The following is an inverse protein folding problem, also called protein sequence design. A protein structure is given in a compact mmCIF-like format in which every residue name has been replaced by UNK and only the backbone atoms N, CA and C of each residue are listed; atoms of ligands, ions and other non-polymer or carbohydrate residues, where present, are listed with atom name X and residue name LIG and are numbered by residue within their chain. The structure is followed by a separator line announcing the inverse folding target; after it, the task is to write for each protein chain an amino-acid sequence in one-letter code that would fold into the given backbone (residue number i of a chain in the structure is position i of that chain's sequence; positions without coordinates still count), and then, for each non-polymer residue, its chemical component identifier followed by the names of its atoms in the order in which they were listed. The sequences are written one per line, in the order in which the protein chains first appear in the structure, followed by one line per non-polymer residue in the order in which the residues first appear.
data_IF_581225415426
#
_entry.id   IF_581225415426
#
_cell.length_a   1.000
_cell.length_b   1.000
_cell.length_c   1.000
_cell.angle_alpha   90.00
_cell.angle_beta   90.00
_cell.angle_gamma   90.00
#
_symmetry.space_group_name_H-M   'P 1'
#
loop_
_entity.id
_entity.type
_entity.pdbx_description
1 polymer ?
#
# COMPACT_ATOMS: atom_id res chain seq x y z
N UNK A 1 -22.24 6.39 -5.82
CA UNK A 1 -23.22 5.50 -6.83
C UNK A 1 -22.82 6.11 -8.26
N UNK A 2 -23.24 7.26 -8.36
CA UNK A 2 -22.86 8.01 -9.83
C UNK A 2 -21.74 7.74 -10.49
N UNK A 3 -20.31 8.18 -9.45
CA UNK A 3 -19.24 8.01 -10.37
C UNK A 3 -19.23 6.32 -10.71
N UNK A 4 -19.16 5.36 -10.07
CA UNK A 4 -19.26 4.14 -10.78
C UNK A 4 -20.14 3.76 -11.89
N UNK A 5 -21.07 4.38 -12.08
CA UNK A 5 -22.20 4.02 -13.08
C UNK A 5 -21.64 5.27 -14.54
N UNK A 6 -21.39 6.24 -13.79
CA UNK A 6 -20.90 7.14 -14.96
C UNK A 6 -19.45 6.44 -15.70
N UNK A 7 -18.20 5.64 -14.82
CA UNK A 7 -17.61 5.18 -15.30
C UNK A 7 -17.57 4.16 -15.86
N UNK A 8 -18.33 3.08 -15.86
CA UNK A 8 -19.28 2.09 -16.36
C UNK A 8 -19.94 2.28 -17.60
N UNK A 9 -20.78 3.52 -17.65
CA UNK A 9 -21.04 4.01 -19.17
C UNK A 9 -20.37 3.60 -20.14
N UNK A 10 -18.81 4.35 -19.43
CA UNK A 10 -17.81 5.07 -20.79
C UNK A 10 -16.92 4.03 -21.10
N UNK A 11 -16.94 2.69 -19.69
CA UNK A 11 -16.05 1.66 -19.74
C UNK A 11 -16.44 0.57 -21.25
N UNK A 12 -17.79 0.11 -20.64
CA UNK A 12 -18.81 -0.92 -21.12
C UNK A 12 -18.94 -0.60 -23.21
N UNK A 13 -19.23 0.25 -23.65
CA UNK A 13 -18.96 0.75 -24.78
C UNK A 13 -17.76 0.46 -25.66
N UNK A 14 -16.40 0.41 -24.48
CA UNK A 14 -14.92 0.19 -25.17
C UNK A 14 -14.81 1.94 -25.45
N UNK A 15 -15.16 2.66 -24.72
CA UNK A 15 -14.83 4.18 -25.36
C UNK A 15 -13.42 4.59 -24.27
N UNK A 16 -13.46 4.08 -22.82
CA UNK A 16 -12.32 3.86 -22.48
C UNK A 16 -11.80 2.13 -22.00
N UNK A 17 -10.78 1.91 -22.47
CA UNK A 17 -10.00 0.67 -22.22
C UNK A 17 -9.17 1.32 -20.59
N UNK A 18 -9.27 0.18 -19.92
CA UNK A 18 -8.57 -0.33 -18.75
C UNK A 18 -7.59 -0.17 -18.87
N UNK A 19 -6.80 -0.94 -20.06
CA UNK A 19 -5.38 -0.82 -20.21
C UNK A 19 -4.79 0.57 -20.31
N UNK A 20 -5.26 1.54 -20.86
CA UNK A 20 -5.04 3.48 -20.94
C UNK A 20 -5.20 3.92 -19.79
N UNK A 21 -5.40 3.64 -18.60
CA UNK A 21 -5.66 4.18 -17.36
C UNK A 21 -4.11 3.97 -16.72
N UNK A 22 -3.87 5.01 -16.12
CA UNK A 22 -2.53 5.39 -14.85
C UNK A 22 -3.44 5.58 -14.12
N UNK A 23 -3.14 4.26 -12.86
CA UNK A 23 -3.08 4.57 -11.39
C UNK A 23 -2.31 4.73 -10.48
N UNK A 24 -2.32 5.65 -9.38
CA UNK A 24 -1.46 5.28 -8.90
C UNK A 24 -1.91 6.00 -7.54
N UNK A 25 -0.71 5.43 -6.31
CA UNK A 25 -1.36 5.61 -4.71
C UNK A 25 0.14 5.68 -4.10
N UNK A 26 -0.04 6.15 -2.90
CA UNK A 26 1.51 6.38 -1.66
C UNK A 26 1.19 5.60 -0.54
N UNK A 27 2.28 4.86 -0.32
CA UNK A 27 2.40 3.98 0.47
C UNK A 27 3.75 4.01 1.53
N UNK A 28 3.80 3.64 2.27
CA UNK A 28 4.94 3.62 3.58
C UNK A 28 5.04 1.72 3.99
N UNK A 29 6.50 1.86 3.02
CA UNK A 29 7.34 1.05 3.10
C UNK A 29 8.23 0.83 4.49
N UNK A 30 8.33 0.16 5.27
CA UNK A 30 8.94 -0.18 6.72
C UNK A 30 10.02 -1.07 6.58
N UNK A 31 11.47 -0.87 7.03
CA UNK A 31 12.38 -0.93 6.70
C UNK A 31 12.20 -2.64 7.64
N UNK A 32 11.56 -3.05 8.75
CA UNK A 32 11.72 -4.25 8.79
C UNK A 32 10.31 -5.11 8.45
N UNK A 33 9.95 -5.90 8.21
CA UNK A 33 8.89 -6.67 8.54
C UNK A 33 8.16 -7.10 10.00
N UNK A 34 7.18 -7.13 10.41
CA UNK A 34 6.61 -7.47 11.54
C UNK A 34 5.92 -8.93 11.12
N UNK A 35 6.10 -9.82 10.94
CA UNK A 35 4.56 -11.20 11.06
C UNK A 35 3.63 -10.89 11.46
N UNK A 36 2.34 -11.13 10.61
CA UNK A 36 1.13 -10.90 10.87
C UNK A 36 0.89 -11.48 12.59
N UNK A 37 -0.44 -11.29 12.98
CA UNK A 37 -0.22 -12.01 14.38
C UNK A 37 -1.05 -13.29 14.32
N UNK A 38 -1.22 -13.65 13.43
CA UNK A 38 -1.53 -15.03 13.22
C UNK A 38 -0.13 -15.79 12.89
N UNK A 39 0.76 -15.57 12.26
CA UNK A 39 2.20 -15.91 12.07
C UNK A 39 2.68 -16.10 13.50
N UNK A 40 2.70 -15.57 14.13
CA UNK A 40 3.03 -15.68 15.89
C UNK A 40 1.91 -15.78 16.48
N UNK A 41 1.65 -16.69 16.11
CA UNK A 41 0.71 -17.69 16.96
C UNK A 41 1.88 -18.49 17.48
N UNK A 42 1.56 -18.77 19.19
CA UNK A 42 2.27 -20.01 19.46
C UNK A 42 1.30 -21.22 20.67
N UNK A 43 1.89 -22.00 20.40
CA UNK A 43 0.70 -22.73 21.83
C UNK A 43 1.48 -22.59 22.85
N UNK A 44 1.07 -22.66 24.04
CA UNK A 44 1.69 -22.51 25.26
C UNK A 44 0.80 -23.24 26.34
N UNK A 45 1.50 -23.62 27.38
CA UNK A 45 1.15 -24.67 28.66
C UNK A 45 0.47 -23.73 28.92
N UNK A 46 -0.61 -24.35 29.91
CA UNK A 46 -1.21 -23.57 31.02
C UNK A 46 -0.93 -23.05 32.03
N UNK A 47 -1.30 -21.38 32.15
CA UNK A 47 0.03 -20.88 33.30
C UNK A 47 0.84 -19.85 32.72
N UNK A 48 0.99 -20.25 31.77
CA UNK A 48 2.00 -19.84 30.85
C UNK A 48 2.11 -18.42 29.39
N UNK A 49 2.66 -17.50 29.91
CA UNK A 49 2.58 -16.41 28.68
C UNK A 49 3.37 -16.56 27.72
N UNK A 50 2.70 -16.17 26.41
CA UNK A 50 3.08 -16.63 24.74
C UNK A 50 4.52 -15.87 24.69
N UNK A 51 5.13 -15.98 23.61
CA UNK A 51 6.07 -15.09 23.52
C UNK A 51 5.49 -13.72 22.61
N UNK A 52 5.97 -13.01 23.91
CA UNK A 52 6.12 -11.01 23.35
C UNK A 52 6.97 -11.10 21.60
N UNK A 53 4.96 -10.31 21.02
CA UNK A 53 5.30 -10.03 20.24
C UNK A 53 6.24 -8.22 19.77
N UNK A 54 7.11 -7.74 19.39
CA UNK A 54 7.62 -7.00 19.22
C UNK A 54 6.56 -6.05 18.13
N UNK A 55 5.79 -5.06 18.61
CA UNK A 55 4.69 -4.06 17.85
C UNK A 55 5.56 -3.06 16.72
N UNK A 56 5.01 -2.29 15.54
CA UNK A 56 5.20 -1.48 15.09
C UNK A 56 5.21 -0.51 15.76
N UNK A 57 6.54 0.51 15.89
CA UNK A 57 6.25 1.74 16.30
C UNK A 57 5.66 2.76 14.84
N UNK A 58 5.13 3.97 15.36
CA UNK A 58 4.91 5.00 14.64
C UNK A 58 6.24 5.16 13.71
N UNK A 59 7.14 5.67 14.73
CA UNK A 59 8.73 5.95 14.38
C UNK A 59 9.72 4.86 14.21
N UNK A 60 9.33 4.16 13.75
CA UNK A 60 9.91 2.86 13.03
C UNK A 60 10.54 3.43 11.79
N UNK A 61 11.65 3.15 11.37
CA UNK A 61 12.50 3.36 9.74
C UNK A 61 11.64 3.08 8.84
N UNK A 62 11.04 3.78 7.88
CA UNK A 62 10.11 3.52 6.82
C UNK A 62 10.21 4.88 5.64
N UNK A 63 10.11 4.45 4.93
CA UNK A 63 9.72 5.36 3.74
C UNK A 63 8.50 5.51 2.90
N UNK A 64 8.07 6.77 2.31
CA UNK A 64 7.38 6.92 1.45
C UNK A 64 7.60 6.51 0.20
N UNK A 65 6.85 5.73 -0.68
CA UNK A 65 7.03 5.68 -2.05
C UNK A 65 5.59 5.91 -2.70
N UNK A 66 6.15 6.63 -4.09
CA UNK A 66 4.95 7.08 -4.86
C UNK A 66 5.48 5.89 -5.96
N UNK A 67 3.81 5.14 -6.25
CA UNK A 67 3.88 4.14 -7.68
C UNK A 67 2.87 4.77 -8.75
N UNK A 68 2.87 5.03 -9.96
CA UNK A 68 2.12 4.68 -10.97
C UNK A 68 2.56 4.13 -11.75
N UNK A 69 1.40 3.48 -12.21
CA UNK A 69 1.38 2.19 -13.00
C UNK A 69 0.04 1.75 -13.76
N UNK A 70 0.12 1.03 -14.74
CA UNK A 70 -0.80 0.79 -15.89
C UNK A 70 -1.28 -1.06 -15.78
N UNK A 71 -1.95 -1.46 -16.51
CA UNK A 71 -2.34 -2.88 -16.48
C UNK A 71 -1.04 -3.96 -17.35
N UNK A 72 -0.07 -2.98 -18.05
CA UNK A 72 1.41 -3.56 -18.78
C UNK A 72 2.42 -3.39 -17.37
N UNK A 73 2.38 -2.64 -16.39
CA UNK A 73 3.14 -2.69 -15.32
C UNK A 73 3.56 -1.33 -14.82
N UNK A 74 4.32 -0.95 -13.90
CA UNK A 74 4.71 0.64 -13.03
C UNK A 74 5.22 1.14 -14.21
N UNK A 75 4.97 2.54 -14.02
CA UNK A 75 5.40 3.90 -15.04
C UNK A 75 5.93 4.74 -14.52
N UNK A 76 6.04 4.95 -13.08
CA UNK A 76 7.06 5.70 -12.30
C UNK A 76 7.05 4.95 -10.72
N UNK A 77 8.23 4.77 -10.04
CA UNK A 77 8.50 4.42 -8.50
C UNK A 77 9.29 5.51 -8.34
N UNK A 78 8.62 6.47 -7.63
CA UNK A 78 9.54 7.32 -6.54
C UNK A 78 9.69 6.84 -5.12
N UNK A 79 10.99 7.11 -4.85
CA UNK A 79 10.88 6.88 -3.24
C UNK A 79 11.40 8.04 -2.73
N UNK A 80 10.07 8.75 -1.57
CA UNK A 80 10.13 9.81 -1.12
C UNK A 80 11.51 10.47 0.06
N UNK A 81 12.84 10.84 -0.28
CA UNK A 81 13.52 11.06 0.67
C UNK A 81 12.76 11.50 2.07
N UNK A 82 13.59 10.89 3.17
CA UNK A 82 13.36 11.25 4.16
C UNK A 82 13.09 12.86 5.35
N UNK A 83 12.06 13.41 5.41
CA UNK A 83 11.76 14.34 5.79
C UNK A 83 11.12 15.54 4.73
N UNK A 84 10.71 14.59 3.29
CA UNK A 84 10.07 15.33 2.34
C UNK A 84 8.60 14.50 2.21
N UNK A 85 7.64 15.55 2.38
CA UNK A 85 6.25 15.76 2.24
C UNK A 85 6.34 15.63 0.82
N UNK A 86 4.78 14.66 0.25
CA UNK A 86 4.46 15.61 -1.53
C UNK A 86 3.56 16.23 -1.20
N UNK A 87 3.58 17.50 -1.78
CA UNK A 87 3.30 19.19 -1.90
C UNK A 87 2.49 19.43 -3.50
N UNK A 88 1.91 20.03 -3.13
CA UNK A 88 1.09 20.36 -5.05
C UNK A 88 2.06 20.85 -5.31
N UNK A 89 3.12 21.09 -5.09
CA UNK A 89 4.66 21.70 -6.18
C UNK A 89 5.78 20.28 -6.28
N UNK A 90 5.53 19.26 -5.30
CA UNK A 90 6.03 18.09 -5.81
C UNK A 90 5.85 17.19 -6.95
#
# INVERSE_FOLDING_TARGET
MEICEENLAKLDPGQWRLCDIITGDETWLYHRSIDSKQSNMAWCSEGTAPPTVIRRSQYDRKNMFVIFFRTTGPELINMIESGKSISGDY
#
